data_IF_848783647807
#
_entry.id   IF_848783647807
#
_cell.length_a   1.000
_cell.length_b   1.000
_cell.length_c   1.000
_cell.angle_alpha   90.00
_cell.angle_beta   90.00
_cell.angle_gamma   90.00
#
_symmetry.space_group_name_H-M   'P 1'
#
loop_
_entity.id
_entity.type
_entity.pdbx_description
1 polymer ?
#
# COMPACT_ATOMS: atom_id res chain seq x y z
N UNK A 1 -18.13 -1.70 -2.71
CA UNK A 1 -17.32 0.07 -3.31
C UNK A 1 -17.51 1.23 -2.25
N UNK A 2 -18.81 1.39 -1.71
CA UNK A 2 -18.85 2.15 -0.56
C UNK A 2 -17.91 2.41 0.45
N UNK A 3 -17.51 1.47 0.81
CA UNK A 3 -16.80 0.69 2.05
C UNK A 3 -15.64 1.08 1.82
N UNK A 4 -15.10 0.92 0.63
CA UNK A 4 -13.55 0.88 -0.02
C UNK A 4 -13.39 2.88 0.09
N UNK A 5 -14.22 3.11 -0.27
CA UNK A 5 -14.05 4.56 -0.70
C UNK A 5 -14.29 4.99 0.42
N UNK A 6 -14.98 5.22 1.46
CA UNK A 6 -15.32 5.42 2.88
C UNK A 6 -13.80 5.32 3.00
N UNK A 7 -12.96 4.01 3.21
CA UNK A 7 -12.24 3.71 4.24
C UNK A 7 -11.01 4.75 3.62
N UNK A 8 -10.50 4.89 2.24
CA UNK A 8 -9.47 5.51 1.77
C UNK A 8 -9.77 7.07 2.02
N UNK A 9 -10.80 7.59 2.21
CA UNK A 9 -11.56 8.85 2.54
C UNK A 9 -10.65 8.64 4.25
N UNK A 10 -11.46 8.06 4.54
CA UNK A 10 -10.97 8.37 6.52
C UNK A 10 -9.50 7.87 6.40
N UNK A 11 -8.58 7.39 5.70
CA UNK A 11 -7.66 7.10 5.93
C UNK A 11 -6.57 8.82 5.47
N UNK A 12 -7.06 9.25 4.79
CA UNK A 12 -6.92 10.45 4.11
C UNK A 12 -6.92 11.76 5.14
N UNK A 13 -8.22 11.76 5.89
CA UNK A 13 -8.51 12.66 6.54
C UNK A 13 -7.87 12.42 7.91
N UNK A 14 -7.48 11.02 8.79
CA UNK A 14 -6.84 10.76 9.58
C UNK A 14 -5.44 10.93 9.95
N UNK A 15 -4.66 10.45 8.42
CA UNK A 15 -3.38 11.21 8.31
C UNK A 15 -3.48 12.24 7.10
N UNK A 16 -3.91 12.99 7.39
CA UNK A 16 -3.60 14.48 6.51
C UNK A 16 -1.32 14.62 6.49
N UNK A 17 -1.19 14.24 7.25
CA UNK A 17 0.74 14.24 7.38
C UNK A 17 0.96 13.44 6.11
N UNK A 18 -0.03 12.18 5.74
CA UNK A 18 1.11 11.13 4.37
C UNK A 18 0.43 12.09 3.05
N UNK A 19 -0.16 13.39 3.71
CA UNK A 19 -0.93 14.19 1.78
C UNK A 19 -0.64 15.38 2.03
N UNK A 20 0.07 15.92 2.53
CA UNK A 20 0.32 17.53 2.52
C UNK A 20 1.98 17.62 1.61
N UNK A 21 2.39 18.72 1.11
CA UNK A 21 3.49 19.28 0.81
C UNK A 21 5.06 18.58 1.11
N UNK A 22 4.80 18.29 2.34
CA UNK A 22 6.12 17.58 3.10
C UNK A 22 6.20 15.78 3.00
N UNK A 23 5.02 15.32 2.46
CA UNK A 23 5.02 14.17 1.91
C UNK A 23 5.76 13.83 0.85
N UNK A 24 6.23 12.58 0.44
CA UNK A 24 6.65 12.01 -0.36
C UNK A 24 6.00 10.90 -1.26
N UNK A 25 5.77 11.04 -2.63
CA UNK A 25 4.77 9.91 -3.32
C UNK A 25 6.36 9.34 -4.21
N UNK A 26 6.66 7.98 -4.44
CA UNK A 26 6.62 7.47 -5.43
C UNK A 26 5.84 6.37 -5.72
N UNK A 27 5.91 5.91 -6.53
CA UNK A 27 4.83 4.90 -8.16
C UNK A 27 5.38 4.75 -8.86
N UNK A 28 4.83 3.19 -9.61
CA UNK A 28 5.41 2.58 -10.93
C UNK A 28 4.02 2.15 -11.44
N UNK A 29 3.59 2.80 -12.39
CA UNK A 29 2.50 2.39 -12.96
C UNK A 29 2.55 2.68 -14.52
N UNK A 30 3.54 2.82 -15.46
CA UNK A 30 3.50 2.39 -16.18
C UNK A 30 3.14 1.28 -17.00
N UNK A 31 3.05 1.65 -18.25
CA UNK A 31 2.50 0.47 -19.36
C UNK A 31 2.96 -1.20 -19.25
N UNK A 32 4.27 -1.09 -18.62
CA UNK A 32 4.96 -2.50 -18.48
C UNK A 32 4.56 -2.84 -17.29
N UNK A 33 4.02 -2.44 -16.18
CA UNK A 33 3.92 -2.91 -14.62
C UNK A 33 2.57 -3.41 -14.78
N UNK A 34 1.62 -3.53 -15.50
CA UNK A 34 0.39 -4.16 -16.28
C UNK A 34 0.14 -5.60 -15.84
N UNK A 35 1.25 -6.54 -16.06
CA UNK A 35 1.38 -7.77 -15.64
C UNK A 35 1.99 -8.30 -14.87
N UNK A 36 3.07 -6.86 -14.04
CA UNK A 36 3.50 -7.42 -13.00
C UNK A 36 3.51 -6.94 -11.46
N UNK A 37 1.81 -6.01 -11.57
CA UNK A 37 1.43 -5.36 -10.52
C UNK A 37 1.79 -3.55 -10.52
N UNK A 38 0.94 -2.61 -10.53
CA UNK A 38 1.48 -1.44 -9.65
C UNK A 38 1.43 -1.31 -8.69
N UNK A 39 2.07 -0.15 -8.40
CA UNK A 39 2.86 0.02 -6.85
C UNK A 39 2.67 1.67 -6.54
N UNK A 40 2.25 2.10 -4.92
CA UNK A 40 2.59 3.32 -5.14
C UNK A 40 3.76 3.70 -3.41
N UNK A 41 3.76 4.31 -3.08
CA UNK A 41 4.14 4.77 -2.03
C UNK A 41 4.46 5.85 -1.49
N UNK A 42 3.67 5.82 -0.39
CA UNK A 42 3.34 7.67 0.16
C UNK A 42 4.46 6.98 1.40
N UNK A 43 4.98 8.77 1.75
CA UNK A 43 5.94 8.70 3.19
C UNK A 43 5.84 9.76 3.62
N UNK A 44 5.58 10.40 5.17
CA UNK A 44 5.58 11.69 5.54
C UNK A 44 6.56 11.74 6.43
N UNK A 45 6.57 13.75 6.15
CA UNK A 45 7.63 14.08 6.78
C UNK A 45 8.46 13.11 7.79
N UNK A 46 10.18 12.99 7.41
CA UNK A 46 11.01 11.88 8.10
C UNK A 46 10.47 10.48 8.18
N UNK A 47 10.05 9.89 7.19
CA UNK A 47 9.36 9.05 7.06
C UNK A 47 8.60 8.01 8.31
N UNK A 48 7.98 9.07 8.89
CA UNK A 48 7.06 8.69 10.36
C UNK A 48 6.20 7.92 10.09
N UNK A 49 5.22 7.70 9.22
CA UNK A 49 4.06 7.45 8.63
C UNK A 49 4.39 6.71 7.31
N UNK A 50 3.85 5.61 6.93
CA UNK A 50 4.58 5.21 5.37
C UNK A 50 3.49 4.18 4.97
N UNK A 51 2.95 4.55 3.90
CA UNK A 51 1.62 3.43 2.87
C UNK A 51 2.20 3.14 2.06
N UNK A 52 2.17 1.55 1.42
CA UNK A 52 2.65 0.62 1.02
C UNK A 52 1.12 0.58 -0.47
N UNK A 53 0.93 0.52 -1.32
CA UNK A 53 -0.44 0.02 -2.33
C UNK A 53 0.10 -1.00 -3.07
N UNK A 54 -0.35 -2.02 -3.68
CA UNK A 54 0.04 -3.00 -4.80
C UNK A 54 -1.68 -3.18 -5.37
N UNK A 55 -1.42 -2.93 -6.54
CA UNK A 55 -2.85 -3.04 -7.40
C UNK A 55 -2.43 -3.98 -8.38
N UNK A 56 -3.15 -5.09 -8.48
CA UNK A 56 -3.66 -5.73 -9.84
C UNK A 56 -4.34 -5.56 -10.70
N UNK A 57 -4.69 -5.23 -11.71
CA UNK A 57 -5.40 -4.87 -12.89
C UNK A 57 -5.46 -5.75 -14.00
N UNK A 58 -5.57 -7.24 -13.48
CA UNK A 58 -5.11 -8.58 -14.44
C UNK A 58 -6.84 -8.93 -13.88
N UNK A 59 -7.40 -9.56 -14.92
CA UNK A 59 -8.53 -10.63 -14.29
C UNK A 59 -8.50 -11.82 -13.24
N UNK A 60 -6.67 -12.02 -13.27
CA UNK A 60 -6.29 -13.26 -12.55
C UNK A 60 -5.70 -12.75 -11.41
N UNK A 61 -5.62 -13.83 -10.09
CA UNK A 61 -4.69 -13.30 -9.01
C UNK A 61 -3.11 -13.63 -9.29
N UNK A 62 -2.50 -12.86 -8.91
CA UNK A 62 -0.96 -12.70 -9.84
C UNK A 62 -0.33 -12.72 -8.26
N UNK A 63 0.98 -13.04 -8.60
CA UNK A 63 2.06 -13.07 -7.33
C UNK A 63 3.52 -11.93 -7.99
N UNK A 64 3.11 -10.99 -7.09
CA UNK A 64 4.02 -9.81 -7.30
C UNK A 64 5.14 -9.31 -5.96
N UNK A 65 6.24 -8.99 -6.48
CA UNK A 65 7.21 -8.43 -5.62
C UNK A 65 7.32 -7.14 -5.26
N UNK A 66 6.79 -6.89 -4.64
CA UNK A 66 7.10 -5.06 -3.64
C UNK A 66 7.99 -4.47 -3.19
N UNK A 67 8.38 -3.71 -2.84
CA UNK A 67 9.62 -2.78 -2.26
C UNK A 67 8.81 -2.34 -0.85
N UNK A 68 9.42 -2.43 0.35
CA UNK A 68 9.03 -1.73 1.13
C UNK A 68 10.09 -1.19 1.90
N UNK A 69 9.72 0.42 1.84
CA UNK A 69 10.53 1.19 2.76
C UNK A 69 11.37 0.73 3.60
N UNK A 70 10.52 0.24 4.85
CA UNK A 70 11.40 -0.57 6.10
C UNK A 70 11.24 -1.62 6.22
N UNK A 71 11.94 -2.48 6.99
CA UNK A 71 11.61 -3.51 8.02
C UNK A 71 10.26 -3.88 8.91
N UNK A 72 10.25 -4.22 9.39
CA UNK A 72 8.81 -4.84 10.62
C UNK A 72 7.60 -5.31 10.23
N UNK A 73 6.71 -4.68 11.08
CA UNK A 73 5.54 -5.47 11.06
C UNK A 73 4.51 -4.05 10.27
N UNK A 74 3.72 -4.53 8.71
CA UNK A 74 3.05 -3.55 8.61
C UNK A 74 1.38 -3.92 8.82
N UNK A 75 0.30 -3.35 8.33
CA UNK A 75 -0.67 -3.85 9.15
C UNK A 75 -2.14 -3.53 7.73
N UNK A 76 -2.27 -4.68 7.19
CA UNK A 76 -3.44 -4.15 6.30
C UNK A 76 -4.48 -3.35 6.51
N UNK A 77 -4.76 -2.47 5.53
CA UNK A 77 -5.49 -1.26 6.21
C UNK A 77 -7.05 -1.54 6.20
N UNK A 78 -7.51 -2.43 5.34
CA UNK A 78 -8.91 -2.97 4.68
C UNK A 78 -8.91 -3.92 5.66
N UNK A 79 -8.06 -4.81 6.08
CA UNK A 79 -8.40 -5.94 7.12
C UNK A 79 -7.80 -5.86 8.58
N UNK A 80 -8.03 -5.13 9.26
CA UNK A 80 -6.98 -4.83 10.42
C UNK A 80 -6.43 -6.18 11.00
N UNK A 81 -7.15 -7.21 11.04
CA UNK A 81 -6.71 -8.24 11.45
C UNK A 81 -5.70 -9.24 10.67
N UNK A 82 -5.26 -8.62 9.57
CA UNK A 82 -4.20 -9.29 9.02
C UNK A 82 -2.61 -7.88 9.41
N UNK A 83 -1.84 -9.16 9.19
CA UNK A 83 -0.20 -8.00 9.56
C UNK A 83 0.96 -8.88 8.20
N UNK A 84 1.63 -7.97 7.85
CA UNK A 84 2.84 -8.41 7.40
C UNK A 84 4.04 -8.51 7.85
N UNK A 85 4.82 -9.06 8.43
CA UNK A 85 6.05 -9.06 8.38
C UNK A 85 7.20 -8.92 7.61
N UNK A 86 7.54 -7.57 7.08
CA UNK A 86 9.00 -7.23 6.47
C UNK A 86 9.67 -7.48 6.54
N UNK A 87 11.06 -8.54 6.35
CA UNK A 87 12.09 -8.94 7.15
C UNK A 87 13.64 -8.41 6.05
N UNK A 88 13.00 -8.02 4.87
CA UNK A 88 14.25 -7.42 3.94
C UNK A 88 13.21 -6.19 3.16
N UNK A 89 14.19 -5.56 2.02
CA UNK A 89 14.25 -4.59 1.59
C UNK A 89 12.40 -4.45 0.48
N UNK A 90 12.01 -6.14 0.27
CA UNK A 90 11.06 -6.63 -0.60
C UNK A 90 10.09 -7.28 0.09
N UNK A 91 9.49 -7.75 -0.37
CA UNK A 91 8.51 -8.72 0.11
C UNK A 91 7.19 -9.40 -1.36
N UNK A 92 7.04 -10.61 -1.19
CA UNK A 92 6.42 -11.32 -2.30
C UNK A 92 4.41 -11.37 -1.83
N UNK A 93 3.73 -10.62 -2.67
CA UNK A 93 2.53 -10.78 -2.05
C UNK A 93 1.16 -11.47 -3.50
N UNK A 94 0.71 -12.13 -2.83
CA UNK A 94 -0.31 -12.04 -3.66
C UNK A 94 -1.60 -11.45 -3.67
N UNK A 95 -2.00 -10.64 -4.81
CA UNK A 95 -3.13 -9.63 -5.14
C UNK A 95 -3.86 -10.86 -6.19
N UNK A 96 -5.20 -10.21 -5.38
CA UNK A 96 -6.09 -10.80 -5.53
C UNK A 96 -6.68 -10.13 -7.52
N UNK A 97 -7.20 -10.50 -8.36
CA UNK A 97 -7.44 -10.52 -9.60
C UNK A 97 -8.70 -9.24 -9.43
N UNK A 98 -8.42 -8.01 -10.28
CA UNK A 98 -8.83 -6.67 -10.21
C UNK A 98 -9.20 -6.40 -8.78
N UNK A 99 -8.31 -6.45 -7.85
CA UNK A 99 -8.20 -5.88 -6.14
C UNK A 99 -6.56 -4.76 -6.09
N UNK A 100 -6.82 -4.44 -4.94
CA UNK A 100 -5.40 -3.89 -4.71
C UNK A 100 -5.27 -4.40 -3.02
N UNK A 101 -4.05 -4.57 -2.56
CA UNK A 101 -3.76 -4.07 -1.28
C UNK A 101 -3.21 -2.75 -0.50
N UNK A 102 -3.12 -2.61 0.36
CA UNK A 102 -2.92 -1.43 1.34
C UNK A 102 -2.13 -1.70 2.43
N UNK A 103 -1.16 -1.35 2.43
CA UNK A 103 -0.58 -2.03 4.16
C UNK A 103 0.00 -0.30 4.65
N UNK A 104 -0.03 -0.21 6.29
CA UNK A 104 0.26 1.00 6.47
C UNK A 104 1.71 0.72 7.59
N UNK A 105 2.46 1.43 7.92
CA UNK A 105 3.63 1.40 8.75
C UNK A 105 2.73 1.53 10.02
N UNK A 106 1.29 1.68 10.34
CA UNK A 106 0.57 2.11 11.56
C UNK A 106 -0.48 1.30 11.71
N UNK A 107 -1.43 1.09 13.06
CA UNK A 107 -2.26 0.15 12.89
C UNK A 107 -3.60 1.07 12.89
N UNK A 108 -4.68 0.75 11.85
CA UNK A 108 -5.79 1.67 11.94
C UNK A 108 -6.42 1.59 13.10
N UNK A 109 -6.77 2.80 13.90
CA UNK A 109 -7.49 2.89 14.91
C UNK A 109 -8.90 2.86 14.88
#
# INVERSE_FOLDING_TARGET
MYETYATLIGLRRSHSELFNSTSTLDWKVSENDWEKGRFLTLSSLGNAKQIVVVGNFTNTAMKVETAFPKTGTWYNYRIPSETLTVTSSTASLTVPANDFLIYTSFSKE
#
